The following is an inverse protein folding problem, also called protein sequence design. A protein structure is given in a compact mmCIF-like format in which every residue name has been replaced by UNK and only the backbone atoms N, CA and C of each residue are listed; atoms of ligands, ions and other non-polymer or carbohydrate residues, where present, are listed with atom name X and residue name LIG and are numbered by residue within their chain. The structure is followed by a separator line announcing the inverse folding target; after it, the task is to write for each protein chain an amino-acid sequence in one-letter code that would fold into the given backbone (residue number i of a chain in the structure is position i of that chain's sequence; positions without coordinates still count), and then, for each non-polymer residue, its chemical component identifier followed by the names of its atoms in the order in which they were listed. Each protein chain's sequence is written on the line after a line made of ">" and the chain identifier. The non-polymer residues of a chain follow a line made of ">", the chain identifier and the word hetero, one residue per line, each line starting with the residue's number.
data_IF_780281833344
#
_entry.id   IF_780281833344
#
_cell.length_a   1.000
_cell.length_b   1.000
_cell.length_c   1.000
_cell.angle_alpha   90.00
_cell.angle_beta   90.00
_cell.angle_gamma   90.00
#
_symmetry.space_group_name_H-M   'P 1'
#
loop_
_entity.id
_entity.type
_entity.pdbx_description
1 polymer ?
#
# COMPACT_ATOMS: atom_id res chain seq x y z
N UNK A 1 25.81 -13.60 -9.10
CA UNK A 1 25.68 -12.74 -9.69
C UNK A 1 24.22 -12.22 -9.94
N UNK A 2 23.09 -13.19 -9.28
CA UNK A 2 21.67 -12.56 -9.09
C UNK A 2 21.72 -12.29 -8.22
N UNK A 3 21.98 -12.69 -6.95
CA UNK A 3 21.14 -12.69 -5.50
C UNK A 3 22.81 -11.35 -4.93
N UNK A 4 23.52 -11.20 -5.31
CA UNK A 4 24.85 -9.87 -4.94
C UNK A 4 24.02 -8.73 -5.69
N UNK A 5 23.54 -8.92 -6.78
CA UNK A 5 22.31 -7.88 -7.41
C UNK A 5 21.46 -7.48 -6.48
N UNK A 6 20.44 -8.32 -5.80
CA UNK A 6 19.52 -8.53 -5.13
C UNK A 6 19.41 -7.64 -4.27
N UNK A 7 20.66 -8.44 -3.48
CA UNK A 7 21.03 -7.74 -1.91
C UNK A 7 21.40 -5.84 -2.11
N UNK A 8 21.86 -5.83 -2.79
CA UNK A 8 22.20 -4.23 -3.55
C UNK A 8 21.04 -3.31 -3.33
N UNK A 9 20.35 -4.10 -4.27
CA UNK A 9 19.20 -3.59 -4.59
C UNK A 9 18.71 -3.03 -3.26
N UNK A 10 18.03 -4.55 -2.48
CA UNK A 10 17.54 -4.34 -1.46
C UNK A 10 18.02 -3.35 -0.05
N UNK A 11 18.83 -3.30 0.21
CA UNK A 11 20.05 -2.47 0.70
C UNK A 11 19.39 -0.76 0.44
N UNK A 12 19.36 -0.66 -1.03
CA UNK A 12 18.89 0.76 -1.26
C UNK A 12 17.40 0.82 -1.55
N UNK A 13 16.72 0.08 -1.92
CA UNK A 13 15.34 0.44 -1.17
C UNK A 13 14.43 0.14 -0.17
N UNK A 14 14.97 -0.37 0.64
CA UNK A 14 14.45 -0.32 1.91
C UNK A 14 14.16 0.77 2.40
N UNK A 15 15.91 1.67 2.54
CA UNK A 15 15.59 3.11 3.28
C UNK A 15 14.57 4.28 1.98
N UNK A 16 14.32 3.88 1.44
CA UNK A 16 13.60 4.68 0.32
C UNK A 16 11.81 4.45 0.83
N UNK A 17 11.74 3.06 0.99
CA UNK A 17 10.78 2.43 1.23
C UNK A 17 9.95 2.35 2.67
N UNK A 18 11.18 2.81 3.47
CA UNK A 18 10.49 3.77 5.32
C UNK A 18 10.85 4.32 5.28
N UNK A 19 10.53 5.50 4.22
CA UNK A 19 10.86 6.91 4.15
C UNK A 19 9.64 7.02 3.45
N UNK A 20 9.68 6.52 2.37
CA UNK A 20 8.01 7.01 2.16
C UNK A 20 6.70 6.32 2.73
N UNK A 21 6.86 5.13 3.79
CA UNK A 21 5.84 4.46 4.32
C UNK A 21 5.51 5.73 5.97
N UNK A 22 6.96 6.04 6.46
CA UNK A 22 6.40 7.36 7.35
C UNK A 22 6.07 8.48 6.58
N UNK A 23 6.38 9.18 5.55
CA UNK A 23 5.46 10.07 4.74
C UNK A 23 4.30 10.71 4.90
N UNK A 24 3.32 9.07 4.47
CA UNK A 24 2.38 8.49 4.23
C UNK A 24 1.48 8.78 5.73
N UNK A 25 2.31 8.02 6.70
CA UNK A 25 2.08 7.83 7.83
C UNK A 25 1.31 9.30 8.55
N UNK A 26 2.62 10.11 8.46
CA UNK A 26 2.13 11.84 8.65
C UNK A 26 1.08 11.93 7.65
N UNK A 27 0.84 11.84 6.43
CA UNK A 27 0.11 12.46 5.94
C UNK A 27 -1.28 11.69 5.94
N UNK A 28 -1.54 11.09 7.05
CA UNK A 28 -2.65 9.77 6.78
C UNK A 28 -3.38 10.78 8.66
N UNK A 29 -2.33 10.69 9.82
CA UNK A 29 -2.67 11.58 10.67
C UNK A 29 -2.78 13.35 10.32
N UNK A 30 -2.16 13.72 9.63
CA UNK A 30 -2.52 14.92 9.65
C UNK A 30 -2.38 16.16 8.39
N UNK A 31 -3.32 15.10 7.37
CA UNK A 31 -3.48 15.57 6.07
C UNK A 31 -4.50 16.52 6.54
N UNK A 32 -4.49 17.97 5.41
CA UNK A 32 -5.32 19.08 5.50
C UNK A 32 -6.97 18.64 4.83
N UNK A 33 -6.40 17.66 3.73
CA UNK A 33 -8.14 17.50 2.92
C UNK A 33 -8.56 15.78 3.58
N UNK A 34 -9.68 15.42 3.58
CA UNK A 34 -10.45 14.20 4.14
C UNK A 34 -9.61 13.41 2.71
N UNK A 35 -9.61 13.59 1.65
CA UNK A 35 -9.35 13.07 0.15
C UNK A 35 -7.50 12.41 0.32
N UNK A 36 -6.83 13.49 0.79
CA UNK A 36 -5.50 13.54 1.36
C UNK A 36 -5.12 12.23 2.23
N UNK A 37 -6.10 12.24 3.28
CA UNK A 37 -5.56 11.33 4.49
C UNK A 37 -6.42 9.72 3.77
N UNK A 38 -7.63 10.07 2.88
CA UNK A 38 -7.78 8.78 2.21
C UNK A 38 -6.93 8.25 0.84
N UNK A 39 -6.41 9.04 0.27
CA UNK A 39 -5.06 8.80 -0.57
C UNK A 39 -3.95 7.98 0.28
N UNK A 40 -3.43 8.75 1.55
CA UNK A 40 -2.35 8.33 2.60
C UNK A 40 -2.46 6.87 2.36
N UNK A 41 -4.07 6.56 3.03
CA UNK A 41 -4.32 5.25 3.72
C UNK A 41 -4.06 4.24 2.58
N UNK A 42 -4.42 4.42 1.39
CA UNK A 42 -4.69 3.70 0.38
C UNK A 42 -2.56 3.35 0.08
N UNK A 43 -2.16 4.09 -0.59
CA UNK A 43 -1.05 3.75 -0.26
C UNK A 43 -0.16 3.35 0.37
N UNK A 44 -0.43 3.32 1.58
CA UNK A 44 -0.11 2.75 3.05
C UNK A 44 -0.37 0.95 2.87
N UNK A 45 -2.20 0.93 2.63
CA UNK A 45 -2.09 -0.60 2.25
C UNK A 45 -1.77 -1.44 1.08
N UNK A 46 -1.43 -0.26 0.05
CA UNK A 46 -0.33 -1.04 -1.13
C UNK A 46 1.01 -1.59 -1.01
N UNK A 47 1.55 -0.36 0.22
CA UNK A 47 3.07 -0.68 0.62
C UNK A 47 2.51 -1.96 1.57
N UNK A 48 1.82 -2.54 2.02
CA UNK A 48 1.86 -3.43 3.33
C UNK A 48 1.41 -4.92 2.06
N UNK A 49 0.76 -4.60 1.02
CA UNK A 49 0.70 -5.30 0.74
C UNK A 49 2.15 -5.97 -0.67
N UNK A 50 2.74 -5.21 -1.18
CA UNK A 50 4.30 -5.28 -2.02
C UNK A 50 4.37 -6.04 -0.49
N UNK A 51 5.16 -5.21 0.51
CA UNK A 51 5.70 -6.53 1.33
C UNK A 51 5.38 -7.74 1.73
N UNK A 52 4.37 -8.01 1.60
CA UNK A 52 3.60 -9.05 2.06
C UNK A 52 4.18 -9.94 0.97
N UNK A 53 3.79 -9.40 -0.42
CA UNK A 53 4.51 -10.07 -1.90
C UNK A 53 5.62 -10.11 -1.48
N UNK A 54 6.73 -9.53 -1.27
CA UNK A 54 8.09 -9.70 -0.77
C UNK A 54 8.60 -10.92 0.28
N UNK A 55 7.70 -10.91 1.10
CA UNK A 55 7.83 -11.88 2.43
C UNK A 55 7.32 -13.04 1.75
N UNK A 56 6.22 -12.98 0.60
CA UNK A 56 5.98 -14.78 0.33
C UNK A 56 6.85 -15.27 -0.67
N UNK A 57 8.24 -14.26 -1.30
CA UNK A 57 8.94 -14.83 -2.38
C UNK A 57 9.98 -15.38 -1.36
N UNK A 58 10.26 -14.68 -0.01
CA UNK A 58 11.34 -15.02 1.22
C UNK A 58 11.08 -16.32 2.14
N UNK A 59 10.01 -16.31 2.42
CA UNK A 59 9.01 -17.79 2.90
C UNK A 59 9.21 -18.65 2.12
N UNK A 60 8.93 -18.84 0.57
CA UNK A 60 8.90 -19.32 -0.36
C UNK A 60 7.27 -19.89 -0.50
N UNK A 61 6.13 -19.08 0.27
CA UNK A 61 4.90 -19.71 0.53
C UNK A 61 3.89 -18.64 -0.12
N UNK A 62 2.78 -19.19 -0.60
CA UNK A 62 2.31 -18.63 -1.77
C UNK A 62 0.97 -17.96 -0.68
N UNK A 63 0.90 -18.46 0.61
CA UNK A 63 -0.32 -18.23 1.76
C UNK A 63 -0.47 -16.16 1.84
N UNK A 64 1.03 -15.85 1.78
CA UNK A 64 0.99 -14.49 1.70
C UNK A 64 0.25 -13.95 1.12
N UNK A 65 0.78 -14.15 -0.56
CA UNK A 65 0.55 -13.27 -1.71
C UNK A 65 -1.26 -13.30 -1.63
N UNK A 66 -1.79 -14.57 -1.58
CA UNK A 66 -3.72 -14.39 -1.61
C UNK A 66 -4.19 -13.54 -0.27
N UNK A 67 -3.51 -13.16 0.43
CA UNK A 67 -3.94 -11.90 1.45
C UNK A 67 -3.76 -10.90 0.63
N UNK A 68 -2.59 -10.40 0.40
CA UNK A 68 -1.99 -8.87 0.05
C UNK A 68 -2.95 -8.82 -1.24
N UNK A 69 -3.23 -9.90 -2.23
CA UNK A 69 -4.31 -9.44 -3.72
C UNK A 69 -5.99 -9.05 -2.79
N UNK A 70 -6.20 -10.02 -1.45
CA UNK A 70 -7.71 -9.29 -1.44
C UNK A 70 -7.43 -7.61 -0.64
N UNK A 71 -6.17 -7.63 0.15
CA UNK A 71 -6.20 -6.58 0.74
C UNK A 71 -5.95 -5.61 -0.12
N UNK A 72 -5.42 -5.49 -1.44
CA UNK A 72 -5.26 -4.76 -2.42
C UNK A 72 -6.85 -4.39 -2.88
N UNK A 73 -7.28 -5.63 -3.14
CA UNK A 73 -8.66 -5.57 -3.86
C UNK A 73 -9.77 -4.83 -3.40
N UNK A 74 -9.96 -4.59 -1.43
CA UNK A 74 -10.14 -4.21 -0.29
C UNK A 74 -9.74 -2.69 -0.63
N UNK A 75 -8.95 -2.38 -0.64
CA UNK A 75 -8.34 -1.01 -0.27
C UNK A 75 -9.14 -0.25 -1.53
N UNK A 76 -8.38 -0.71 -2.94
CA UNK A 76 -9.57 -0.25 -4.13
C UNK A 76 -11.22 0.06 -4.25
N UNK A 77 -11.52 -1.06 -3.35
CA UNK A 77 -13.28 -1.00 -3.29
C UNK A 77 -13.32 0.26 -2.83
N UNK A 78 -12.57 0.55 -1.29
CA UNK A 78 -13.03 1.64 -0.45
C UNK A 78 -12.99 2.85 -1.39
N UNK A 79 -11.72 3.43 -2.12
CA UNK A 79 -11.21 4.44 -2.68
C UNK A 79 -12.46 4.81 -3.93
N UNK A 80 -13.28 3.74 -4.50
CA UNK A 80 -14.09 4.03 -5.29
C UNK A 80 -15.29 4.69 -4.49
N UNK A 81 -15.37 3.68 -3.56
CA UNK A 81 -16.97 4.06 -2.41
C UNK A 81 -16.75 5.53 -1.98
N UNK A 82 -15.67 6.18 -1.55
CA UNK A 82 -14.91 7.11 -1.15
C UNK A 82 -15.51 8.31 -2.50
N UNK A 83 -14.65 7.92 -3.87
CA UNK A 83 -14.71 9.06 -4.97
C UNK A 83 -16.14 8.84 -5.25
N UNK A 84 -16.96 7.86 -5.22
CA UNK A 84 -17.98 8.36 -5.42
C UNK A 84 -19.07 8.79 -4.08
N UNK A 85 -18.97 8.77 -3.63
CA UNK A 85 -19.24 9.92 -2.07
C UNK A 85 -19.05 10.91 -2.22
N UNK A 86 -17.54 11.69 -2.82
CA UNK A 86 -17.24 13.19 -2.94
C UNK A 86 -17.78 13.19 -4.03
N UNK A 87 -18.07 12.84 -5.10
CA UNK A 87 -18.73 13.49 -6.21
C UNK A 87 -20.25 13.74 -6.80
N UNK A 88 -20.91 12.41 -5.84
CA UNK A 88 -22.57 11.98 -5.81
C UNK A 88 -23.33 12.43 -4.80
N UNK A 89 -22.34 12.43 -3.72
CA UNK A 89 -22.95 12.23 -1.93
C UNK A 89 -24.24 11.22 -1.91
N UNK A 90 -23.97 10.33 -2.78
CA UNK A 90 -24.94 8.94 -2.85
C UNK A 90 -24.15 7.44 -2.78
N UNK A 91 -24.23 7.09 -1.82
CA UNK A 91 -23.51 5.49 -1.70
C UNK A 91 -24.46 4.30 -1.49
N UNK A 92 -24.39 3.68 -2.62
CA UNK A 92 -25.10 2.63 -3.24
C UNK A 92 -24.90 3.33 -4.79
N UNK A 93 -25.65 1.78 -5.14
CA UNK A 93 -26.79 1.51 -6.42
C UNK A 93 -27.81 2.64 -6.62
#
# INVERSE_FOLDING_TARGET
>A
MLESTFMTLMKLIIPLYIAAFIIYAVRAFRGPTVVDIILAVDCLSFDVAAFMAILAVYFKSVYLVSGAIILALWAYLLDIYVAKYLVSREVGA
#
